data_IF_831214443658
#
_entry.id   IF_831214443658
#
_cell.length_a   1.000
_cell.length_b   1.000
_cell.length_c   1.000
_cell.angle_alpha   90.00
_cell.angle_beta   90.00
_cell.angle_gamma   90.00
#
_symmetry.space_group_name_H-M   'P 1'
#
loop_
_entity.id
_entity.type
_entity.pdbx_description
1 polymer ?
#
# COMPACT_ATOMS: atom_id res chain seq x y z
N UNK A 1 -8.31 68.22 5.64
CA UNK A 1 -8.05 67.11 4.78
C UNK A 1 -9.01 65.89 5.63
N UNK A 2 -10.46 65.79 4.75
CA UNK A 2 -10.65 64.31 5.04
C UNK A 2 -11.66 63.90 3.57
N UNK A 3 -11.30 62.94 3.48
CA UNK A 3 -11.39 62.47 1.68
C UNK A 3 -13.12 61.65 1.77
N UNK A 4 -13.48 62.44 0.59
CA UNK A 4 -15.27 62.18 0.15
C UNK A 4 -15.00 60.45 -0.04
N UNK A 5 -15.93 59.56 -0.07
CA UNK A 5 -16.19 58.63 -0.40
C UNK A 5 -17.81 57.90 -0.28
N UNK A 6 -19.15 58.53 -1.14
CA UNK A 6 -20.06 57.98 -0.97
C UNK A 6 -20.90 57.21 -2.53
N UNK A 7 -21.75 56.61 -1.77
CA UNK A 7 -21.99 55.30 -2.51
C UNK A 7 -22.58 55.39 -3.93
N UNK A 8 -22.50 54.66 -4.95
CA UNK A 8 -23.09 54.69 -6.54
C UNK A 8 -24.31 54.51 -7.33
N UNK A 9 -24.95 54.59 -5.46
CA UNK A 9 -26.50 53.53 -6.03
C UNK A 9 -27.66 54.46 -5.95
N UNK A 10 -27.84 55.62 -5.76
CA UNK A 10 -28.96 56.90 -6.53
C UNK A 10 -28.27 57.97 -6.87
N UNK A 11 -28.61 58.07 -7.95
CA UNK A 11 -28.65 59.64 -8.84
C UNK A 11 -29.48 59.95 -10.09
N UNK A 12 -30.83 59.92 -9.65
CA UNK A 12 -32.09 60.62 -10.86
C UNK A 12 -31.65 60.45 -11.94
N UNK A 13 -33.07 59.78 -12.35
CA UNK A 13 -33.47 60.39 -13.59
C UNK A 13 -33.14 61.37 -14.48
N UNK A 14 -32.55 60.53 -15.48
CA UNK A 14 -33.36 61.47 -17.09
C UNK A 14 -32.88 60.43 -18.07
N UNK A 15 -34.20 60.19 -18.57
CA UNK A 15 -34.82 59.65 -19.42
C UNK A 15 -34.50 59.62 -20.70
N UNK A 16 -33.73 59.52 -21.33
CA UNK A 16 -33.48 59.97 -22.84
C UNK A 16 -34.61 59.02 -23.72
N UNK A 17 -35.38 59.92 -24.03
CA UNK A 17 -36.43 59.50 -25.38
C UNK A 17 -36.23 59.36 -26.54
N UNK A 18 -34.87 58.45 -26.50
CA UNK A 18 -34.72 58.68 -27.81
C UNK A 18 -34.30 56.75 -28.17
N UNK A 19 -34.54 55.81 -27.01
CA UNK A 19 -34.50 54.15 -27.20
C UNK A 19 -36.07 53.86 -28.05
N UNK A 20 -36.90 54.78 -28.07
CA UNK A 20 -38.27 54.14 -28.48
C UNK A 20 -38.48 53.90 -29.84
N UNK A 21 -38.09 54.91 -30.85
CA UNK A 21 -38.36 53.90 -31.92
C UNK A 21 -37.45 52.98 -33.15
N UNK A 22 -37.95 51.89 -32.81
CA UNK A 22 -37.31 51.07 -34.01
C UNK A 22 -37.87 49.69 -33.51
N UNK A 23 -38.90 49.53 -33.23
CA UNK A 23 -39.89 48.30 -33.20
C UNK A 23 -39.71 47.40 -34.50
N UNK A 24 -38.40 46.88 -34.91
CA UNK A 24 -38.52 45.58 -35.78
C UNK A 24 -37.62 44.46 -35.42
N UNK A 25 -37.81 43.45 -34.46
CA UNK A 25 -37.33 42.55 -34.18
C UNK A 25 -38.46 41.12 -34.18
N UNK A 26 -38.25 40.08 -35.08
CA UNK A 26 -38.98 38.92 -35.14
C UNK A 26 -39.26 38.44 -33.43
N UNK A 27 -40.30 37.73 -33.53
CA UNK A 27 -40.77 36.72 -32.81
C UNK A 27 -39.97 36.20 -31.91
N UNK A 28 -39.40 35.94 -31.02
CA UNK A 28 -38.49 35.50 -29.83
C UNK A 28 -39.54 34.59 -28.90
N UNK A 29 -40.06 33.92 -30.04
CA UNK A 29 -41.12 32.53 -29.25
C UNK A 29 -39.33 31.64 -29.23
N UNK A 30 -38.18 31.44 -28.82
CA UNK A 30 -37.26 30.24 -28.41
C UNK A 30 -37.01 30.21 -27.22
N UNK A 31 -37.85 29.28 -26.26
CA UNK A 31 -37.76 28.48 -25.49
C UNK A 31 -37.64 27.20 -26.24
N UNK A 32 -36.66 26.79 -27.25
CA UNK A 32 -35.78 25.68 -27.32
C UNK A 32 -35.04 25.00 -26.35
N UNK A 33 -35.37 24.24 -25.20
CA UNK A 33 -34.97 22.81 -24.75
C UNK A 33 -35.27 21.81 -26.01
N UNK A 34 -34.32 21.45 -26.39
CA UNK A 34 -33.37 20.29 -25.83
C UNK A 34 -32.41 19.33 -27.03
N UNK A 35 -31.18 19.36 -26.52
CA UNK A 35 -30.48 18.54 -27.14
C UNK A 35 -30.95 17.24 -27.09
N UNK A 36 -32.12 17.19 -28.21
CA UNK A 36 -32.23 15.50 -28.07
C UNK A 36 -31.55 14.50 -28.73
N UNK A 37 -30.47 14.27 -28.11
CA UNK A 37 -30.10 13.28 -28.14
C UNK A 37 -30.88 11.74 -28.08
N UNK A 38 -30.71 11.37 -28.93
CA UNK A 38 -31.67 10.25 -29.48
C UNK A 38 -31.45 9.21 -28.85
N UNK A 39 -32.47 8.86 -27.88
CA UNK A 39 -32.57 7.31 -27.12
C UNK A 39 -31.44 6.13 -27.30
N UNK A 40 -31.22 5.67 -28.57
CA UNK A 40 -30.27 4.95 -28.88
C UNK A 40 -29.06 5.57 -28.94
N UNK A 41 -28.41 6.81 -29.00
CA UNK A 41 -26.87 7.68 -28.75
C UNK A 41 -26.71 7.69 -27.09
N UNK A 42 -27.57 7.64 -26.34
CA UNK A 42 -27.92 7.85 -25.28
C UNK A 42 -27.12 6.10 -24.67
N UNK A 43 -28.02 4.92 -25.28
CA UNK A 43 -27.77 3.66 -24.98
C UNK A 43 -26.61 2.87 -25.47
N UNK A 44 -26.12 3.48 -26.40
CA UNK A 44 -24.85 3.04 -26.91
C UNK A 44 -23.52 3.79 -25.97
N UNK A 45 -24.00 4.81 -25.52
CA UNK A 45 -23.22 5.71 -24.15
C UNK A 45 -22.72 4.72 -22.96
N UNK A 46 -24.25 4.53 -22.55
CA UNK A 46 -24.19 4.15 -21.36
C UNK A 46 -23.36 2.91 -21.78
N UNK A 47 -23.67 1.60 -22.45
CA UNK A 47 -23.29 0.34 -22.86
C UNK A 47 -21.56 0.64 -22.91
N UNK A 48 -21.12 1.58 -23.73
CA UNK A 48 -19.59 2.23 -24.18
C UNK A 48 -18.91 2.53 -22.19
N UNK A 49 -20.06 2.91 -21.43
CA UNK A 49 -19.33 3.19 -20.51
C UNK A 49 -19.20 2.54 -19.13
N UNK A 50 -20.30 1.29 -19.43
CA UNK A 50 -19.85 -0.03 -18.80
C UNK A 50 -18.90 -1.02 -19.09
N UNK A 51 -18.73 -0.70 -20.30
CA UNK A 51 -17.80 -1.81 -20.98
C UNK A 51 -16.42 -1.18 -20.46
N UNK A 52 -15.97 0.21 -20.49
CA UNK A 52 -14.89 0.95 -19.50
C UNK A 52 -14.65 0.56 -18.27
N UNK A 53 -15.89 0.60 -17.41
CA UNK A 53 -15.38 0.23 -16.04
C UNK A 53 -15.23 -0.73 -15.76
N UNK A 54 -15.98 -1.88 -16.61
CA UNK A 54 -15.37 -3.19 -16.18
C UNK A 54 -14.31 -3.78 -16.31
N UNK A 55 -13.50 -2.74 -17.84
CA UNK A 55 -12.13 -2.95 -17.55
C UNK A 55 -11.20 -2.67 -16.77
N UNK A 56 -11.59 -1.03 -16.34
CA UNK A 56 -10.98 -0.62 -15.43
C UNK A 56 -10.99 -1.16 -14.13
N UNK A 57 -12.00 -2.14 -13.66
CA UNK A 57 -11.84 -2.64 -12.60
C UNK A 57 -10.74 -4.10 -12.40
N UNK A 58 -11.12 -4.36 -13.73
CA UNK A 58 -9.68 -5.36 -13.69
C UNK A 58 -8.74 -5.43 -14.15
N UNK A 59 -7.88 -4.15 -14.34
CA UNK A 59 -7.23 -3.70 -14.37
C UNK A 59 -6.47 -3.33 -13.34
N UNK A 60 -7.49 -2.31 -12.60
CA UNK A 60 -7.39 -2.43 -10.98
C UNK A 60 -6.85 -3.66 -10.08
N UNK A 61 -7.85 -4.60 -10.40
CA UNK A 61 -7.80 -6.19 -9.71
C UNK A 61 -5.94 -6.29 -10.03
N UNK A 62 -5.72 -6.70 -11.38
CA UNK A 62 -4.37 -7.20 -11.67
C UNK A 62 -3.80 -5.91 -10.79
N UNK A 63 -3.19 -4.65 -10.36
CA UNK A 63 -2.14 -3.80 -10.00
C UNK A 63 -2.34 -4.27 -8.24
N UNK A 64 -3.93 -4.74 -8.19
CA UNK A 64 -4.11 -4.85 -6.12
C UNK A 64 -3.05 -6.65 -5.88
N UNK A 65 -3.08 -7.40 -7.07
CA UNK A 65 -2.57 -8.50 -7.01
C UNK A 65 -0.88 -8.23 -7.08
N UNK A 66 -1.14 -7.99 -8.16
CA UNK A 66 0.21 -7.79 -8.42
C UNK A 66 1.49 -6.84 -7.44
N UNK A 67 0.55 -5.86 -6.43
CA UNK A 67 1.17 -4.93 -5.32
C UNK A 67 1.38 -6.03 -4.39
N UNK A 68 0.52 -6.99 -4.19
CA UNK A 68 0.37 -8.02 -2.85
C UNK A 68 2.17 -8.65 -3.28
N UNK A 69 1.85 -9.37 -4.15
CA UNK A 69 3.01 -10.09 -4.32
C UNK A 69 4.12 -8.96 -4.22
N UNK A 70 4.53 -8.04 -4.37
CA UNK A 70 5.48 -6.96 -4.24
C UNK A 70 5.82 -6.83 -3.06
N UNK A 71 4.77 -6.55 -2.57
CA UNK A 71 4.34 -6.52 -0.43
C UNK A 71 5.14 -7.94 0.17
N UNK A 72 4.78 -8.88 0.03
CA UNK A 72 5.01 -10.47 0.62
C UNK A 72 6.40 -10.03 -0.04
N UNK A 73 7.23 -10.03 -1.26
CA UNK A 73 8.78 -10.25 -1.12
C UNK A 73 9.52 -9.31 -0.48
N UNK A 74 8.49 -8.12 -0.23
CA UNK A 74 9.09 -7.21 0.78
C UNK A 74 9.23 -7.46 1.87
N UNK A 75 8.10 -8.22 3.02
CA UNK A 75 7.98 -8.56 3.94
C UNK A 75 8.72 -10.12 4.27
N UNK A 76 9.16 -10.44 3.31
CA UNK A 76 10.26 -11.28 3.61
C UNK A 76 11.70 -10.78 3.30
N UNK A 77 12.08 -10.10 2.59
CA UNK A 77 13.14 -9.33 2.60
C UNK A 77 13.79 -8.60 3.87
N UNK A 78 12.52 -7.95 4.56
CA UNK A 78 12.75 -7.34 5.93
C UNK A 78 12.60 -8.11 7.10
N UNK A 79 12.01 -9.62 6.63
CA UNK A 79 12.12 -10.40 7.86
C UNK A 79 13.48 -10.92 7.97
N UNK A 80 14.18 -10.67 6.73
CA UNK A 80 15.50 -11.32 6.91
C UNK A 80 16.77 -11.14 7.20
N UNK A 81 16.50 -9.16 6.81
CA UNK A 81 16.87 -8.04 7.45
C UNK A 81 17.20 -7.85 9.26
N UNK A 82 15.88 -8.38 9.95
CA UNK A 82 15.57 -8.38 10.67
C UNK A 82 16.55 -9.43 11.92
N UNK A 83 16.39 -10.70 10.82
CA UNK A 83 17.68 -11.70 11.23
C UNK A 83 19.40 -11.10 11.16
N UNK A 84 19.46 -10.42 10.27
CA UNK A 84 21.00 -9.70 9.91
C UNK A 84 21.35 -8.66 11.11
N UNK A 85 20.16 -8.18 11.52
CA UNK A 85 20.72 -6.75 12.48
C UNK A 85 20.56 -7.81 13.99
N UNK A 86 19.72 -8.88 14.33
CA UNK A 86 19.74 -9.56 15.61
C UNK A 86 21.21 -10.28 15.71
N UNK A 87 21.74 -10.78 14.35
CA UNK A 87 22.80 -11.13 14.68
C UNK A 87 24.04 -10.28 14.86
N UNK A 88 24.16 -9.21 14.38
CA UNK A 88 24.70 -7.79 14.57
C UNK A 88 24.64 -7.37 15.67
N UNK A 89 23.97 -7.37 16.22
CA UNK A 89 23.56 -6.98 17.82
C UNK A 89 24.27 -8.09 18.50
N UNK A 90 24.17 -9.36 18.59
CA UNK A 90 24.75 -9.94 19.58
C UNK A 90 26.07 -10.21 19.22
N UNK A 91 26.52 -10.16 18.21
CA UNK A 91 28.42 -10.02 17.68
C UNK A 91 28.87 -8.96 18.71
N UNK A 92 28.00 -7.65 18.28
CA UNK A 92 28.60 -6.32 18.99
C UNK A 92 28.74 -6.87 20.63
N UNK A 93 27.39 -7.25 21.59
CA UNK A 93 27.80 -7.43 22.71
C UNK A 93 29.02 -8.68 23.31
N UNK A 94 29.25 -9.43 21.77
CA UNK A 94 30.22 -10.84 22.51
C UNK A 94 31.30 -9.84 22.46
N UNK A 95 31.70 -8.68 21.22
CA UNK A 95 32.59 -8.59 21.02
C UNK A 95 33.19 -6.96 22.41
N UNK A 96 32.51 -6.46 23.15
CA UNK A 96 32.11 -5.92 24.20
C UNK A 96 32.52 -7.08 25.66
N UNK A 97 31.87 -7.98 25.48
CA UNK A 97 32.42 -8.89 26.60
C UNK A 97 33.62 -9.35 26.54
N UNK A 98 34.27 -9.49 25.59
CA UNK A 98 35.55 -10.16 24.79
C UNK A 98 37.04 -8.90 25.21
N UNK A 99 36.33 -7.67 24.48
CA UNK A 99 37.40 -6.32 25.07
C UNK A 99 37.45 -6.07 26.24
N UNK A 100 36.56 -6.28 27.44
CA UNK A 100 36.54 -6.27 28.68
C UNK A 100 37.20 -7.69 29.32
N UNK A 101 37.42 -9.12 29.05
CA UNK A 101 38.21 -9.61 29.41
C UNK A 101 39.74 -9.65 28.83
N UNK A 102 39.68 -9.11 27.41
CA UNK A 102 40.79 -8.32 27.11
C UNK A 102 41.74 -7.27 27.95
N UNK A 103 40.95 -6.17 28.39
CA UNK A 103 41.70 -5.58 29.38
C UNK A 103 41.69 -5.69 30.72
N UNK A 104 41.03 -6.53 30.95
CA UNK A 104 41.79 -7.57 32.68
C UNK A 104 43.30 -8.09 32.09
N UNK A 105 43.35 -8.69 30.96
CA UNK A 105 44.78 -9.22 30.37
C UNK A 105 45.62 -7.96 30.47
N UNK A 106 45.06 -7.34 29.42
CA UNK A 106 46.44 -6.14 29.57
C UNK A 106 46.93 -5.58 31.17
N UNK A 107 46.07 -5.56 31.69
CA UNK A 107 45.98 -4.94 33.00
C UNK A 107 47.18 -5.67 33.86
N UNK A 108 47.08 -6.86 33.87
CA UNK A 108 47.59 -8.13 34.26
C UNK A 108 49.29 -8.67 33.81
N UNK A 109 49.47 -8.31 32.52
CA UNK A 109 50.71 -7.61 31.72
C UNK A 109 51.67 -6.24 32.30
N UNK A 110 50.46 -5.72 32.81
CA UNK A 110 51.85 -4.64 33.43
C UNK A 110 51.91 -5.07 34.81
N UNK A 111 51.60 -6.02 35.23
CA UNK A 111 51.74 -6.55 36.44
C UNK A 111 52.86 -7.80 37.06
N UNK A 112 52.92 -8.04 35.63
CA UNK A 112 54.68 -9.08 35.52
C UNK A 112 55.61 -8.58 35.94
N UNK A 113 55.79 -6.80 35.56
CA UNK A 113 57.22 -6.03 35.37
C UNK A 113 56.92 -5.60 36.95
N UNK A 114 56.33 -6.22 37.92
CA UNK A 114 56.16 -5.08 39.18
C UNK A 114 56.12 -5.59 40.48
N UNK A 115 55.46 -6.99 40.25
CA UNK A 115 55.09 -7.58 42.07
C UNK A 115 54.43 -8.94 42.29
N UNK A 116 55.31 -10.10 42.51
CA UNK A 116 54.56 -11.28 43.04
C UNK A 116 53.92 -11.41 44.13
N UNK A 117 52.96 -10.38 44.62
CA UNK A 117 52.52 -10.04 46.21
C UNK A 117 51.01 -10.94 45.93
N UNK A 118 49.94 -10.48 45.05
CA UNK A 118 48.98 -10.26 44.78
C UNK A 118 48.02 -11.23 44.74
N UNK A 119 48.66 -12.44 44.59
CA UNK A 119 47.62 -13.64 44.13
C UNK A 119 46.54 -13.96 45.40
N UNK A 120 46.75 -13.77 46.54
CA UNK A 120 46.25 -14.39 47.74
C UNK A 120 44.98 -13.97 47.93
N UNK A 121 44.49 -12.95 47.48
CA UNK A 121 43.00 -12.42 47.48
C UNK A 121 42.41 -11.94 46.84
N UNK A 122 41.42 -12.85 46.56
CA UNK A 122 40.07 -12.46 46.32
C UNK A 122 39.52 -13.64 45.51
N UNK A 123 38.38 -14.85 46.08
CA UNK A 123 37.12 -15.22 45.82
C UNK A 123 36.03 -14.39 45.87
N UNK A 124 35.44 -14.72 44.63
CA UNK A 124 33.66 -14.71 44.83
C UNK A 124 33.35 -14.89 43.36
N UNK A 125 32.83 -16.19 43.13
CA UNK A 125 32.34 -16.47 41.89
C UNK A 125 30.89 -15.64 41.85
N UNK A 126 30.79 -15.05 40.76
CA UNK A 126 29.36 -13.97 40.53
C UNK A 126 29.06 -15.06 39.23
N UNK A 127 28.22 -15.88 38.97
CA UNK A 127 27.40 -16.04 38.31
C UNK A 127 26.48 -15.46 36.94
N UNK A 128 27.16 -15.94 36.01
CA UNK A 128 26.62 -14.88 34.80
C UNK A 128 25.34 -15.20 34.58
N UNK A 129 24.31 -14.31 34.50
CA UNK A 129 23.39 -14.77 34.28
C UNK A 129 22.98 -14.81 33.06
N UNK A 130 21.94 -15.93 32.89
CA UNK A 130 21.88 -15.96 31.16
C UNK A 130 20.89 -14.94 30.47
N UNK A 131 21.82 -14.94 29.48
CA UNK A 131 20.99 -13.44 28.29
C UNK A 131 19.39 -14.55 28.50
N UNK A 132 18.53 -13.84 28.57
CA UNK A 132 16.83 -13.48 28.32
C UNK A 132 17.21 -13.81 26.91
N UNK A 133 17.09 -15.01 25.69
CA UNK A 133 16.50 -14.76 24.81
C UNK A 133 15.57 -13.43 23.85
N UNK A 134 16.39 -12.73 23.44
CA UNK A 134 14.60 -11.66 22.71
C UNK A 134 13.67 -12.20 22.49
N UNK A 135 12.26 -12.12 22.65
CA UNK A 135 11.14 -12.54 22.42
C UNK A 135 11.18 -12.65 20.42
N UNK A 136 10.73 -13.63 19.63
CA UNK A 136 10.76 -13.65 18.66
C UNK A 136 9.54 -12.54 17.84
N UNK A 137 10.52 -11.51 17.38
CA UNK A 137 9.88 -10.01 16.72
C UNK A 137 8.78 -10.09 15.61
N UNK A 138 9.41 -11.10 14.89
CA UNK A 138 9.08 -11.20 13.47
C UNK A 138 7.88 -11.95 13.48
N UNK A 139 6.65 -12.18 14.78
CA UNK A 139 5.89 -13.56 14.57
C UNK A 139 4.27 -12.79 13.50
N UNK A 140 4.03 -11.49 13.83
CA UNK A 140 2.95 -11.05 13.33
C UNK A 140 3.62 -10.58 11.72
N UNK A 141 4.92 -10.09 11.22
CA UNK A 141 5.06 -10.06 9.71
C UNK A 141 4.88 -11.26 9.05
N UNK A 142 5.23 -12.78 10.05
CA UNK A 142 5.59 -13.77 9.52
C UNK A 142 3.89 -14.52 8.84
N UNK A 143 3.25 -13.94 9.75
CA UNK A 143 1.86 -14.27 10.12
C UNK A 143 0.93 -13.87 9.15
N UNK A 144 1.25 -12.52 8.73
CA UNK A 144 1.23 -11.76 7.34
C UNK A 144 1.04 -12.38 6.50
N UNK A 145 2.19 -12.20 5.94
CA UNK A 145 3.29 -13.35 4.76
C UNK A 145 2.13 -14.65 4.73
N UNK A 146 2.48 -15.58 5.36
CA UNK A 146 1.84 -17.05 5.60
C UNK A 146 0.36 -16.81 5.18
N UNK A 147 -0.27 -15.71 5.84
CA UNK A 147 -1.94 -15.55 5.52
C UNK A 147 -1.93 -14.93 3.93
N UNK A 148 -1.31 -14.22 3.54
CA UNK A 148 -0.81 -13.73 1.86
C UNK A 148 -0.71 -15.06 1.04
N UNK A 149 0.09 -15.49 0.74
CA UNK A 149 0.25 -16.77 0.22
C UNK A 149 -0.78 -17.74 0.33
N UNK A 150 -1.43 -17.91 1.12
CA UNK A 150 -2.78 -18.64 1.01
C UNK A 150 -3.83 -18.73 0.16
N UNK A 151 -4.25 -17.45 -0.67
CA UNK A 151 -5.41 -16.78 -1.28
C UNK A 151 -4.98 -17.36 -2.61
N UNK A 152 -6.11 -17.97 -2.77
CA UNK A 152 -6.40 -18.34 -4.64
C UNK A 152 -6.74 -17.74 -5.32
N UNK A 153 -5.57 -17.62 -6.25
CA UNK A 153 -5.35 -16.42 -7.37
C UNK A 153 -6.77 -16.60 -8.22
N UNK A 154 -7.69 -15.75 -8.66
CA UNK A 154 -8.44 -15.35 -10.11
C UNK A 154 -7.15 -16.16 -11.11
N UNK A 155 -7.27 -17.21 -11.94
CA UNK A 155 -6.29 -17.55 -12.73
C UNK A 155 -7.17 -16.63 -14.10
N UNK A 156 -6.74 -15.28 -14.22
CA UNK A 156 -6.96 -14.27 -15.06
C UNK A 156 -5.92 -13.75 -16.41
N UNK A 157 -4.85 -14.45 -16.38
CA UNK A 157 -3.34 -13.98 -17.18
C UNK A 157 -2.32 -14.81 -17.26
N UNK A 158 -2.66 -15.96 -18.02
CA UNK A 158 -1.75 -16.87 -19.13
C UNK A 158 -1.91 -17.70 -19.28
N UNK A 159 -3.31 -17.66 -20.29
CA UNK A 159 -3.57 -18.94 -21.14
C UNK A 159 -4.61 -18.11 -22.48
N UNK A 160 -3.50 -17.13 -22.67
CA UNK A 160 -3.69 -17.40 -24.19
C UNK A 160 -2.99 -17.69 -25.58
N UNK A 161 -3.53 -18.76 -25.06
CA UNK A 161 -3.11 -19.67 -26.28
C UNK A 161 -3.67 -21.33 -26.22
N UNK A 162 -5.22 -21.77 -25.67
CA UNK A 162 -5.32 -22.76 -26.32
C UNK A 162 -6.96 -22.85 -25.50
N UNK A 163 -7.91 -21.62 -25.97
CA UNK A 163 -8.84 -22.29 -25.91
C UNK A 163 -9.41 -20.90 -27.16
N UNK A 164 -9.07 -21.44 -28.32
CA UNK A 164 -9.85 -20.49 -29.31
C UNK A 164 -10.24 -21.45 -30.58
N UNK A 165 -10.16 -22.90 -30.27
CA UNK A 165 -10.71 -24.35 -30.78
C UNK A 165 -12.10 -24.78 -30.69
N UNK A 166 -13.15 -24.57 -29.46
CA UNK A 166 -14.47 -25.51 -29.11
C UNK A 166 -15.39 -23.95 -29.41
N UNK A 167 -15.64 -23.29 -30.36
CA UNK A 167 -16.82 -22.63 -30.13
C UNK A 167 -17.07 -22.41 -31.79
N UNK A 168 -16.79 -23.18 -32.89
CA UNK A 168 -16.81 -23.36 -34.14
C UNK A 168 -16.97 -24.68 -34.76
N UNK A 169 -17.52 -26.10 -34.21
CA UNK A 169 -18.27 -27.21 -34.34
C UNK A 169 -18.92 -27.96 -33.91
N UNK A 170 -20.22 -26.81 -34.79
CA UNK A 170 -21.16 -27.67 -35.49
C UNK A 170 -22.80 -27.56 -35.31
N UNK A 171 -23.55 -27.63 -36.33
CA UNK A 171 -24.86 -27.59 -36.44
C UNK A 171 -26.17 -26.05 -36.32
N UNK A 172 -26.49 -25.84 -37.83
CA UNK A 172 -27.20 -24.95 -37.85
C UNK A 172 -28.26 -24.57 -36.65
N UNK A 173 -28.61 -24.07 -36.04
CA UNK A 173 -29.13 -23.97 -34.82
C UNK A 173 -30.13 -22.69 -34.55
N UNK A 174 -31.21 -22.53 -34.89
CA UNK A 174 -32.39 -21.15 -34.73
C UNK A 174 -32.05 -20.55 -33.46
N UNK A 175 -31.40 -19.75 -33.68
CA UNK A 175 -31.46 -18.69 -32.30
C UNK A 175 -32.95 -17.38 -32.66
N UNK A 176 -33.64 -17.82 -33.68
CA UNK A 176 -34.89 -17.19 -33.71
C UNK A 176 -35.94 -17.32 -32.96
N UNK A 177 -36.40 -18.79 -32.92
CA UNK A 177 -37.26 -19.84 -31.96
C UNK A 177 -37.40 -19.50 -30.77
N UNK A 178 -36.72 -19.45 -29.79
CA UNK A 178 -36.13 -19.00 -28.49
C UNK A 178 -36.87 -18.22 -27.71
N UNK A 179 -36.41 -17.44 -28.77
CA UNK A 179 -36.81 -15.94 -27.98
C UNK A 179 -38.14 -15.06 -28.30
N UNK A 180 -38.69 -15.77 -29.37
CA UNK A 180 -39.99 -15.57 -29.91
C UNK A 180 -41.32 -16.12 -29.08
N UNK A 181 -41.25 -16.97 -28.56
CA UNK A 181 -41.67 -17.78 -27.71
C UNK A 181 -41.90 -17.53 -26.31
N UNK A 182 -41.83 -16.66 -25.59
CA UNK A 182 -42.05 -15.82 -24.89
C UNK A 182 -43.18 -14.96 -24.77
N UNK A 183 -43.21 -14.15 -26.03
CA UNK A 183 -44.25 -12.74 -26.05
C UNK A 183 -45.65 -13.19 -25.99
N UNK A 184 -46.26 -14.09 -26.37
CA UNK A 184 -47.40 -14.36 -26.78
C UNK A 184 -48.64 -15.01 -25.38
N UNK A 185 -48.74 -14.09 -24.20
CA UNK A 185 -49.99 -14.12 -23.67
C UNK A 185 -49.85 -12.98 -22.31
N UNK A 186 -50.30 -12.26 -22.41
CA UNK A 186 -51.05 -11.30 -21.84
C UNK A 186 -51.66 -9.48 -22.09
N UNK A 187 -52.56 -9.63 -22.31
CA UNK A 187 -53.11 -8.22 -22.65
C UNK A 187 -53.43 -7.30 -21.06
N UNK A 188 -53.35 -6.21 -21.14
CA UNK A 188 -53.83 -5.68 -19.60
C UNK A 188 -52.89 -4.42 -19.68
N UNK A 189 -52.51 -3.35 -19.21
CA UNK A 189 -51.84 -2.16 -18.78
C UNK A 189 -50.38 -2.10 -18.37
N UNK A 190 -50.10 -0.67 -18.74
CA UNK A 190 -48.56 -0.10 -18.82
C UNK A 190 -49.02 0.00 -17.39
N UNK A 191 -47.51 -0.25 -16.64
CA UNK A 191 -47.11 1.16 -16.05
C UNK A 191 -45.46 1.34 -16.67
N UNK A 192 -44.87 2.83 -17.26
CA UNK A 192 -43.53 3.35 -17.18
C UNK A 192 -42.69 2.52 -17.53
N UNK A 193 -42.35 2.20 -18.74
CA UNK A 193 -41.06 1.62 -19.14
C UNK A 193 -39.54 2.76 -18.44
N UNK A 194 -39.46 3.21 -17.45
CA UNK A 194 -37.91 3.72 -17.48
C UNK A 194 -37.95 1.92 -16.72
N UNK A 195 -37.22 0.87 -17.62
CA UNK A 195 -36.32 -0.16 -18.14
C UNK A 195 -35.12 0.87 -17.51
N UNK A 196 -34.53 0.46 -16.31
CA UNK A 196 -33.56 0.59 -15.62
C UNK A 196 -32.70 -0.47 -16.82
N UNK A 197 -31.91 0.01 -17.84
CA UNK A 197 -31.44 -0.54 -19.05
C UNK A 197 -30.07 -0.60 -18.43
N UNK A 198 -29.45 -0.99 -17.37
CA UNK A 198 -28.48 -1.42 -16.81
C UNK A 198 -28.37 -2.83 -17.32
N UNK A 199 -27.41 -3.24 -17.92
CA UNK A 199 -27.02 -4.25 -18.59
C UNK A 199 -26.65 -5.61 -17.28
N UNK A 200 -27.35 -6.17 -16.32
CA UNK A 200 -27.28 -6.54 -14.93
C UNK A 200 -26.31 -7.47 -14.91
N UNK A 201 -25.76 -8.16 -16.19
CA UNK A 201 -24.38 -8.94 -16.07
C UNK A 201 -23.19 -7.97 -15.65
N UNK A 202 -23.33 -7.24 -16.47
CA UNK A 202 -22.05 -6.14 -16.10
C UNK A 202 -21.73 -5.36 -15.03
N UNK A 203 -23.58 -5.19 -14.32
CA UNK A 203 -23.32 -4.56 -13.26
C UNK A 203 -23.08 -5.71 -12.23
N UNK A 204 -23.34 -6.72 -12.22
CA UNK A 204 -23.36 -8.24 -11.36
C UNK A 204 -21.67 -8.09 -11.27
N UNK A 205 -20.83 -8.43 -12.71
CA UNK A 205 -19.09 -8.35 -12.78
C UNK A 205 -18.63 -7.57 -12.16
N UNK A 206 -19.22 -6.18 -12.16
CA UNK A 206 -18.12 -4.63 -11.95
C UNK A 206 -18.50 -4.73 -10.18
N UNK A 207 -19.18 -5.48 -9.65
CA UNK A 207 -19.74 -5.42 -8.21
C UNK A 207 -19.06 -6.11 -7.81
N UNK A 208 -19.00 -7.72 -8.19
CA UNK A 208 -17.96 -8.83 -8.00
C UNK A 208 -16.21 -8.12 -8.07
N UNK A 209 -16.14 -7.63 -8.75
CA UNK A 209 -14.43 -7.09 -9.37
C UNK A 209 -14.50 -5.94 -7.71
N UNK A 210 -15.65 -5.10 -7.74
CA UNK A 210 -15.07 -3.98 -6.83
C UNK A 210 -15.23 -4.86 -5.43
N UNK A 211 -15.92 -6.14 -5.03
CA UNK A 211 -15.72 -6.22 -3.17
C UNK A 211 -14.61 -7.62 -3.42
N UNK A 212 -13.80 -7.77 -4.75
CA UNK A 212 -12.25 -8.87 -5.11
C UNK A 212 -11.43 -7.43 -4.51
N UNK A 213 -11.68 -6.45 -5.06
CA UNK A 213 -10.67 -5.03 -4.72
C UNK A 213 -10.65 -4.63 -3.04
N UNK A 214 -12.83 -4.19 -3.18
CA UNK A 214 -12.05 -3.96 -1.82
C UNK A 214 -11.59 -5.27 -0.67
N UNK A 215 -12.03 -6.35 -0.64
CA UNK A 215 -10.79 -7.68 -0.40
C UNK A 215 -9.10 -6.87 0.00
N UNK A 216 -9.26 -7.17 -1.57
CA UNK A 216 -7.22 -7.23 -1.78
C UNK A 216 -6.62 -6.00 -1.37
N UNK A 217 -7.52 -4.55 -1.35
CA UNK A 217 -6.79 -3.50 -1.12
C UNK A 217 -6.61 -3.73 0.97
N UNK A 218 -8.18 -4.35 1.76
CA UNK A 218 -7.83 -4.64 3.06
C UNK A 218 -6.64 -5.54 2.87
N UNK A 219 -6.32 -6.54 2.38
CA UNK A 219 -5.08 -7.24 2.74
C UNK A 219 -3.46 -6.44 2.53
N UNK A 220 -3.46 -5.28 1.29
CA UNK A 220 -2.32 -4.40 0.93
C UNK A 220 -2.18 -3.70 2.16
N UNK A 221 -3.61 -3.05 2.79
CA UNK A 221 -3.52 -2.46 4.08
C UNK A 221 -2.94 -3.19 5.32
N UNK A 222 -3.19 -4.02 5.43
CA UNK A 222 -2.73 -5.55 6.61
C UNK A 222 -0.97 -5.14 6.36
N UNK A 223 -0.56 -6.01 5.30
CA UNK A 223 0.23 -5.92 5.01
C UNK A 223 1.58 -4.53 5.18
N UNK A 224 1.03 -3.66 4.34
CA UNK A 224 1.42 -2.21 5.04
C UNK A 224 1.64 -2.02 6.47
N UNK A 225 0.23 -2.04 6.97
CA UNK A 225 0.83 -1.84 8.35
C UNK A 225 2.00 -2.66 8.90
N UNK A 226 1.84 -4.31 8.75
CA UNK A 226 2.73 -4.69 9.32
C UNK A 226 4.28 -4.54 8.77
N UNK A 227 4.72 -4.15 7.93
CA UNK A 227 5.96 -3.92 6.62
C UNK A 227 6.15 -2.64 7.75
N UNK A 228 4.98 -1.69 7.96
CA UNK A 228 5.76 -0.50 8.96
C UNK A 228 6.04 -0.59 10.07
N UNK A 229 5.26 -1.51 10.72
CA UNK A 229 5.74 -1.97 12.31
C UNK A 229 7.54 -2.54 12.14
N UNK A 230 7.66 -3.53 11.48
CA UNK A 230 9.00 -4.24 11.47
C UNK A 230 9.72 -3.31 10.92
N UNK A 231 9.83 -1.84 9.94
CA UNK A 231 10.72 -1.27 9.84
C UNK A 231 10.86 -0.16 11.24
N UNK A 232 10.11 0.17 11.65
CA UNK A 232 9.65 0.86 13.02
C UNK A 232 10.59 -0.25 14.16
N UNK A 233 10.71 -1.04 14.28
CA UNK A 233 10.96 -2.16 15.21
C UNK A 233 12.80 -2.20 14.78
N UNK A 234 13.06 -2.36 13.31
CA UNK A 234 14.66 -2.37 13.03
C UNK A 234 15.04 -1.00 13.02
N UNK A 235 14.51 0.00 13.19
CA UNK A 235 14.90 1.12 13.54
C UNK A 235 15.72 1.17 14.93
N UNK A 236 14.80 1.17 15.45
CA UNK A 236 14.98 1.63 16.97
C UNK A 236 16.04 0.01 17.47
N UNK A 237 16.29 -1.01 16.71
CA UNK A 237 16.98 -1.97 16.71
C UNK A 237 18.11 -1.62 16.01
N UNK A 238 18.74 -0.57 15.24
CA UNK A 238 19.71 0.12 14.60
C UNK A 238 20.62 1.30 15.13
N UNK A 239 19.76 1.50 16.29
CA UNK A 239 20.33 2.61 16.79
C UNK A 239 20.60 1.96 18.55
N UNK A 240 20.05 1.55 18.66
CA UNK A 240 21.08 0.24 19.84
C UNK A 240 22.21 -0.20 19.44
N UNK A 241 22.19 -1.17 18.24
CA UNK A 241 23.49 -1.18 17.64
C UNK A 241 24.19 -0.39 17.76
N UNK A 242 24.04 0.87 17.04
CA UNK A 242 24.80 1.96 16.58
C UNK A 242 25.66 2.57 18.05
N UNK A 243 24.87 2.20 19.00
CA UNK A 243 25.07 3.14 20.69
C UNK A 243 26.02 2.30 21.08
N UNK A 244 26.12 0.33 20.26
CA UNK A 244 26.99 -0.32 21.44
C UNK A 244 28.26 -0.60 20.58
N UNK A 245 27.99 -0.24 18.96
CA UNK A 245 29.25 -0.26 18.34
C UNK A 245 30.47 1.06 18.57
N UNK A 246 29.74 2.20 19.12
CA UNK A 246 30.22 3.18 19.43
C UNK A 246 31.15 3.22 20.56
N UNK A 247 30.63 1.60 21.60
CA UNK A 247 31.23 1.80 22.76
C UNK A 247 32.20 0.66 22.83
N UNK A 248 32.00 -0.26 21.82
CA UNK A 248 33.25 -0.97 21.21
C UNK A 248 34.47 -0.23 21.00
N UNK A 249 34.03 0.23 19.62
CA UNK A 249 35.34 1.57 18.99
C UNK A 249 36.05 2.01 19.93
N UNK A 250 35.41 2.68 21.18
CA UNK A 250 36.31 3.26 21.81
C UNK A 250 36.71 2.19 22.88
N UNK A 251 36.51 0.77 23.26
CA UNK A 251 37.49 0.52 24.32
C UNK A 251 38.21 -0.08 23.39
N UNK A 252 38.55 -0.70 21.91
CA UNK A 252 39.70 -1.10 21.28
C UNK A 252 40.63 -0.18 20.88
N UNK A 253 39.99 1.22 20.52
CA UNK A 253 40.97 2.37 20.60
C UNK A 253 41.97 1.95 21.80
N UNK A 254 41.03 2.47 23.07
CA UNK A 254 41.98 2.55 24.26
C UNK A 254 42.86 1.49 24.03
N UNK A 255 42.44 -0.26 24.28
CA UNK A 255 43.21 -1.52 24.18
C UNK A 255 44.63 -1.11 23.39
N UNK A 256 44.20 -0.60 22.39
CA UNK A 256 45.10 -0.87 20.84
C UNK A 256 46.48 0.21 21.30
N UNK A 257 45.57 1.54 22.22
CA UNK A 257 47.18 2.62 22.64
C UNK A 257 47.88 1.77 24.09
N UNK A 258 47.19 0.90 24.45
CA UNK A 258 47.59 0.55 25.46
C UNK A 258 48.85 -0.56 25.21
N UNK A 259 48.32 -1.60 24.80
CA UNK A 259 48.77 -2.23 23.71
C UNK A 259 50.93 -2.04 23.00
N UNK A 260 50.37 -0.63 22.33
CA UNK A 260 51.17 -0.11 21.66
C UNK A 260 52.43 0.75 22.72
N UNK A 261 52.11 1.34 23.85
CA UNK A 261 52.63 1.15 25.22
C UNK A 261 53.63 0.31 25.69
N UNK A 262 52.76 -0.69 25.72
CA UNK A 262 53.53 -2.14 26.15
C UNK A 262 54.44 -2.35 25.52
N UNK A 263 54.48 -2.62 24.47
CA UNK A 263 55.44 -3.31 23.18
C UNK A 263 56.74 -1.89 23.02
N UNK A 264 56.49 -1.13 23.28
CA UNK A 264 57.94 0.13 22.98
C UNK A 264 58.58 0.07 24.19
N UNK A 265 58.12 -0.88 25.42
CA UNK A 265 59.20 -0.95 26.45
C UNK A 265 60.04 -2.06 26.03
#
# INVERSE_FOLDING_TARGET
>A
MMANKSNPFFDDDELDAEFLKGSRHPNRNQFGYDNDESPHQLLSKVEESEIRQLESTRNALASIYDSEQMGIATAEELLHQGEQLDNIERKTDSMSVTLTASQKHINNIKSVFGGIKNWWNRGSDKKLSETDSPPSRNSQLKEAVNSAEKIPRPVGGTHRKQELNDMYTDGPVDLDRKFLAGSRMADSQMPDQSRHITNSQHETKMNENLDLMSTGLSRLKGLASELGNEIEEQNLQLDRINTKVEGVDSLIQGQEKQLRRILRK
#
